data_IF_227659095114
#
_entry.id   IF_227659095114
#
_cell.length_a   1.000
_cell.length_b   1.000
_cell.length_c   1.000
_cell.angle_alpha   90.00
_cell.angle_beta   90.00
_cell.angle_gamma   90.00
#
_symmetry.space_group_name_H-M   'P 1'
#
loop_
_entity.id
_entity.type
_entity.pdbx_description
1 polymer ?
#
# COMPACT_ATOMS: atom_id res chain seq x y z
N UNK A 1 -74.72 -22.35 -4.97
CA UNK A 1 -73.65 -22.19 -5.36
C UNK A 1 -73.06 -20.85 -4.54
N UNK A 2 -71.92 -21.02 -4.19
CA UNK A 2 -71.83 -19.82 -2.82
C UNK A 2 -70.36 -19.46 -3.29
N UNK A 3 -70.54 -18.15 -3.16
CA UNK A 3 -69.60 -17.06 -4.06
C UNK A 3 -68.16 -16.95 -3.37
N UNK A 4 -67.30 -17.43 -4.23
CA UNK A 4 -65.64 -17.18 -3.57
C UNK A 4 -65.25 -16.20 -3.59
N UNK A 5 -65.37 -15.04 -2.16
CA UNK A 5 -64.69 -14.29 -2.26
C UNK A 5 -63.15 -14.12 -2.06
N UNK A 6 -62.42 -13.25 -3.12
CA UNK A 6 -61.17 -13.41 -2.86
C UNK A 6 -60.54 -12.52 -2.14
N UNK A 7 -59.57 -12.76 -1.04
CA UNK A 7 -58.41 -12.17 -0.33
C UNK A 7 -57.51 -11.58 -0.83
N UNK A 8 -57.77 -10.29 -0.44
CA UNK A 8 -56.62 -9.21 -0.99
C UNK A 8 -55.83 -9.04 0.47
N UNK A 9 -54.93 -9.90 -0.49
CA UNK A 9 -53.30 -9.58 0.82
C UNK A 9 -52.76 -8.36 0.74
N UNK A 10 -52.84 -7.40 1.78
CA UNK A 10 -52.44 -6.04 2.14
C UNK A 10 -50.88 -6.48 1.80
N UNK A 11 -49.42 -5.86 1.01
CA UNK A 11 -48.37 -5.96 1.03
C UNK A 11 -48.03 -5.01 1.54
N UNK A 12 -48.18 -4.77 3.16
CA UNK A 12 -47.19 -3.77 3.31
C UNK A 12 -46.40 -3.34 3.26
N UNK A 13 -46.06 -2.18 2.75
CA UNK A 13 -44.44 -1.90 1.73
C UNK A 13 -43.27 -1.49 3.29
N UNK A 14 -42.73 -2.31 3.13
CA UNK A 14 -41.27 -2.35 3.91
C UNK A 14 -40.77 -1.29 4.01
N UNK A 15 -40.54 -0.11 4.25
CA UNK A 15 -39.27 1.15 3.98
C UNK A 15 -37.76 0.50 4.33
N UNK A 16 -36.90 0.45 3.04
CA UNK A 16 -35.79 -0.16 3.49
C UNK A 16 -34.97 1.75 3.93
N UNK A 17 -34.63 1.93 4.89
CA UNK A 17 -33.97 2.50 5.48
C UNK A 17 -31.88 2.78 4.88
N UNK A 18 -32.15 3.37 3.65
CA UNK A 18 -30.45 3.24 3.09
C UNK A 18 -29.71 4.10 3.94
N UNK A 19 -28.91 3.27 5.15
CA UNK A 19 -28.16 3.92 5.80
C UNK A 19 -26.50 4.20 4.91
N UNK A 20 -26.17 5.46 4.83
CA UNK A 20 -24.98 6.14 3.51
C UNK A 20 -24.26 6.29 5.11
N UNK A 21 -23.01 5.01 5.05
CA UNK A 21 -21.60 4.75 5.69
C UNK A 21 -21.48 5.48 5.47
N UNK A 22 -21.07 6.93 5.57
CA UNK A 22 -19.78 7.59 5.59
C UNK A 22 -18.40 7.37 6.12
N UNK A 23 -18.42 6.40 5.43
CA UNK A 23 -16.64 5.61 6.02
C UNK A 23 -15.46 6.74 5.40
N UNK A 24 -15.40 7.60 6.56
CA UNK A 24 -14.34 8.75 5.79
C UNK A 24 -13.29 8.44 5.16
N UNK A 25 -12.68 9.50 4.62
CA UNK A 25 -11.76 9.14 3.71
C UNK A 25 -10.39 8.13 3.70
N UNK A 26 -10.65 6.96 2.79
CA UNK A 26 -9.40 6.07 3.01
C UNK A 26 -8.43 6.47 2.53
N UNK A 27 -7.37 6.46 2.99
CA UNK A 27 -5.95 6.62 2.47
C UNK A 27 -6.02 5.43 1.10
N UNK A 28 -5.81 6.08 0.03
CA UNK A 28 -5.43 5.09 -0.78
C UNK A 28 -4.53 4.58 -1.30
N UNK A 29 -4.01 3.56 -1.09
CA UNK A 29 -2.36 2.68 -1.98
C UNK A 29 -3.22 2.55 -3.11
N UNK A 30 -1.87 2.94 -4.08
CA UNK A 30 -1.50 3.08 -5.36
C UNK A 30 -1.31 2.02 -5.73
N UNK A 31 -1.84 1.10 -6.49
CA UNK A 31 -2.03 -0.09 -7.33
C UNK A 31 -0.10 -0.08 -8.15
N UNK A 32 -0.15 0.43 -8.41
CA UNK A 32 0.85 0.49 -9.44
C UNK A 32 2.11 0.94 -8.85
N UNK A 33 2.54 2.18 -8.09
CA UNK A 33 3.90 2.66 -7.72
C UNK A 33 3.81 2.02 -5.85
N UNK A 34 2.88 1.59 -5.43
CA UNK A 34 2.33 0.99 -4.36
C UNK A 34 2.77 2.05 -2.54
N UNK A 35 2.49 3.54 -3.41
CA UNK A 35 2.56 4.68 -2.76
C UNK A 35 1.17 5.27 -2.28
N UNK A 36 0.98 5.85 -0.88
CA UNK A 36 -0.17 6.66 -0.71
C UNK A 36 -0.33 7.98 -1.13
N UNK A 37 -1.34 7.99 -1.76
CA UNK A 37 -2.14 8.68 -2.81
C UNK A 37 -3.43 8.09 -3.70
N UNK A 38 -3.75 9.32 -4.28
CA UNK A 38 -5.00 9.12 -5.69
C UNK A 38 -4.18 7.98 -6.75
N UNK A 39 -4.89 7.05 -7.31
CA UNK A 39 -4.27 6.17 -8.27
C UNK A 39 -4.18 6.91 -8.95
N UNK A 40 -5.64 7.59 -9.69
CA UNK A 40 -5.91 8.27 -10.63
C UNK A 40 -5.38 9.65 -11.31
N UNK A 41 -4.23 10.17 -10.29
CA UNK A 41 -3.71 11.80 -10.49
C UNK A 41 -1.91 10.90 -10.17
N UNK A 42 -1.84 9.23 -10.32
CA UNK A 42 -0.47 8.88 -10.21
C UNK A 42 0.31 8.53 -11.86
N UNK A 43 1.38 8.95 -11.56
CA UNK A 43 2.18 9.57 -13.38
C UNK A 43 3.68 8.68 -12.82
N UNK A 44 3.54 7.73 -11.97
CA UNK A 44 4.75 7.64 -11.34
C UNK A 44 5.33 5.84 -11.92
N UNK A 45 6.60 5.61 -12.25
CA UNK A 45 5.96 4.17 -13.18
C UNK A 45 6.16 3.19 -11.97
N UNK A 46 5.78 2.15 -12.49
CA UNK A 46 4.98 0.62 -12.02
C UNK A 46 6.28 0.59 -11.42
N UNK A 47 6.57 -0.37 -9.84
CA UNK A 47 7.08 -0.85 -9.12
C UNK A 47 6.74 -2.28 -8.52
N UNK A 48 7.79 -2.79 -8.59
CA UNK A 48 7.52 -4.31 -7.83
C UNK A 48 7.42 -3.63 -6.11
N UNK A 49 6.31 -4.52 -5.59
CA UNK A 49 5.38 -4.52 -4.53
C UNK A 49 6.52 -4.68 -3.60
N UNK A 50 7.44 -5.99 -3.68
CA UNK A 50 8.00 -6.22 -2.41
C UNK A 50 9.40 -5.49 -2.31
N UNK A 51 10.11 -5.00 -3.75
CA UNK A 51 11.45 -4.51 -2.92
C UNK A 51 11.31 -3.15 -4.03
N UNK A 52 10.56 -2.27 -4.70
CA UNK A 52 10.48 -1.28 -5.17
C UNK A 52 11.10 -1.00 -6.19
N UNK A 53 11.55 -1.70 -6.84
CA UNK A 53 12.43 -1.69 -8.16
C UNK A 53 11.47 -1.23 -9.18
N UNK A 54 11.71 -1.01 -10.13
CA UNK A 54 11.13 -0.52 -11.39
C UNK A 54 11.39 -1.48 -12.74
N UNK A 55 12.12 -2.23 -12.49
CA UNK A 55 12.96 -3.49 -13.62
C UNK A 55 11.74 -4.37 -13.57
N UNK A 56 10.87 -4.87 -12.85
CA UNK A 56 10.52 -6.18 -12.96
C UNK A 56 9.08 -5.83 -11.64
N UNK A 57 7.85 -6.96 -11.37
CA UNK A 57 7.11 -6.88 -11.10
C UNK A 57 6.83 -7.99 -10.32
N UNK A 58 7.31 -9.03 -10.41
CA UNK A 58 7.38 -10.35 -9.55
C UNK A 58 8.67 -10.45 -9.00
N UNK A 59 9.21 -10.60 -7.68
CA UNK A 59 10.31 -11.16 -6.92
C UNK A 59 10.18 -12.10 -5.82
N UNK A 60 11.29 -12.16 -5.72
CA UNK A 60 11.96 -13.15 -5.33
C UNK A 60 13.39 -12.70 -3.83
N UNK A 61 13.30 -11.54 -4.37
CA UNK A 61 14.51 -10.88 -3.30
C UNK A 61 13.80 -10.30 -1.83
N UNK A 62 14.62 -10.04 -1.41
CA UNK A 62 13.75 -9.76 0.07
C UNK A 62 13.49 -8.43 0.20
N UNK A 63 12.36 -8.33 0.76
CA UNK A 63 11.35 -6.97 0.70
C UNK A 63 12.28 -5.92 1.25
N UNK A 64 11.56 -4.66 0.74
CA UNK A 64 12.20 -3.17 0.79
C UNK A 64 10.83 -2.35 0.57
N UNK A 65 10.46 -1.97 1.60
CA UNK A 65 9.26 -0.93 1.44
C UNK A 65 9.41 0.00 0.30
N UNK A 66 8.24 0.33 -0.74
CA UNK A 66 8.65 1.13 -1.50
C UNK A 66 8.57 2.93 -0.41
N UNK A 67 7.67 3.07 0.58
CA UNK A 67 7.19 4.34 1.10
C UNK A 67 9.20 4.60 2.36
N UNK A 68 8.89 3.60 3.02
CA UNK A 68 9.51 3.78 4.09
C UNK A 68 11.06 3.16 4.09
N UNK A 69 11.33 2.39 3.05
CA UNK A 69 12.84 1.24 2.64
C UNK A 69 12.88 0.42 3.37
N UNK A 70 12.16 0.40 4.50
CA UNK A 70 12.55 -0.90 5.62
C UNK A 70 12.24 -2.26 5.36
N UNK A 71 12.98 -3.51 5.90
CA UNK A 71 12.70 -4.95 5.62
C UNK A 71 11.41 -5.48 5.76
N UNK A 72 9.91 -4.57 5.16
CA UNK A 72 8.60 -5.48 5.15
C UNK A 72 8.54 -4.90 3.71
N UNK A 73 7.23 -5.42 3.29
CA UNK A 73 6.30 -5.10 2.37
C UNK A 73 5.46 -4.07 2.63
N UNK A 74 5.06 -3.58 1.15
CA UNK A 74 4.10 -2.59 1.35
C UNK A 74 2.26 -2.90 2.21
N UNK A 75 2.23 -3.97 2.91
CA UNK A 75 1.19 -4.21 3.34
C UNK A 75 1.13 -4.02 4.80
N UNK A 76 2.61 -3.95 5.68
CA UNK A 76 3.32 -4.10 6.79
C UNK A 76 2.05 -2.60 7.20
N UNK A 77 1.34 -2.71 8.06
CA UNK A 77 0.11 -2.14 8.55
C UNK A 77 1.04 -0.46 9.69
N UNK A 78 2.35 -1.40 10.19
CA UNK A 78 2.64 -0.41 10.96
C UNK A 78 3.73 0.52 10.43
N UNK A 79 3.51 0.30 8.88
CA UNK A 79 4.49 1.10 8.30
C UNK A 79 4.62 2.56 8.95
N UNK A 80 6.16 3.45 8.94
CA UNK A 80 5.71 4.63 10.15
C UNK A 80 5.36 5.80 8.45
N UNK A 81 5.52 5.50 7.49
CA UNK A 81 4.90 6.30 6.09
C UNK A 81 3.49 6.11 5.81
N UNK A 82 3.23 5.35 6.32
CA UNK A 82 1.62 4.95 6.08
C UNK A 82 0.77 6.34 7.16
N UNK A 83 -0.01 6.99 6.14
CA UNK A 83 -0.55 8.38 6.59
C UNK A 83 -1.57 7.77 7.86
N UNK A 84 -1.83 8.43 8.55
CA UNK A 84 -2.62 8.05 9.88
C UNK A 84 -4.34 9.04 9.68
N UNK A 85 -5.17 8.54 9.87
CA UNK A 85 -6.66 8.68 10.01
C UNK A 85 -7.10 9.13 11.37
N UNK A 86 -7.15 10.70 11.78
CA UNK A 86 -7.12 11.55 12.63
C UNK A 86 -8.68 11.97 12.86
N UNK A 87 -9.47 11.28 13.25
CA UNK A 87 -11.10 12.01 13.60
C UNK A 87 -11.63 12.25 12.05
N UNK A 88 -11.77 11.10 11.07
CA UNK A 88 -12.05 11.59 9.58
C UNK A 88 -10.82 12.48 9.00
N UNK A 89 -9.99 13.16 9.80
CA UNK A 89 -8.89 13.86 8.30
C UNK A 89 -7.80 12.68 8.35
N UNK A 90 -7.23 12.79 7.25
CA UNK A 90 -5.98 11.69 7.15
C UNK A 90 -4.87 12.65 7.15
N UNK A 91 -4.04 12.65 8.32
CA UNK A 91 -2.40 13.19 7.91
C UNK A 91 -1.42 12.19 7.34
N UNK A 92 -0.63 13.22 6.71
CA UNK A 92 0.10 12.42 5.43
C UNK A 92 1.61 13.00 6.54
N UNK A 93 2.52 12.22 6.45
CA UNK A 93 3.61 12.42 6.67
C UNK A 93 4.22 13.43 5.79
N UNK A 94 4.98 14.42 6.77
CA UNK A 94 5.65 15.47 6.27
C UNK A 94 6.70 15.30 5.19
N UNK A 95 7.18 16.52 4.53
CA UNK A 95 8.72 15.55 3.97
C UNK A 95 9.76 15.41 4.58
N UNK A 96 9.66 16.17 5.72
CA UNK A 96 10.56 15.66 6.61
C UNK A 96 10.88 14.54 7.54
N UNK A 97 9.97 13.98 7.44
CA UNK A 97 9.37 12.90 8.52
C UNK A 97 9.70 11.69 7.57
N UNK A 98 8.63 11.79 6.50
CA UNK A 98 9.11 10.94 5.23
C UNK A 98 10.72 10.72 4.97
N UNK A 99 11.62 11.59 5.00
CA UNK A 99 13.02 11.41 4.57
C UNK A 99 13.37 10.39 5.80
N UNK A 100 13.20 11.28 7.11
CA UNK A 100 13.84 10.29 8.31
C UNK A 100 13.03 9.22 8.19
N UNK A 101 12.00 8.81 8.07
CA UNK A 101 11.92 6.98 7.70
C UNK A 101 12.60 6.48 6.41
N UNK A 102 12.78 7.19 5.37
CA UNK A 102 13.64 6.22 4.87
C UNK A 102 14.69 6.00 5.11
N UNK A 103 15.31 7.16 5.44
CA UNK A 103 16.90 6.66 6.05
C UNK A 103 17.21 5.95 7.06
N UNK A 104 16.23 5.81 8.21
CA UNK A 104 16.17 5.01 9.15
C UNK A 104 15.93 3.24 9.11
N UNK A 105 15.10 3.41 7.58
CA UNK A 105 14.67 2.07 7.04
C UNK A 105 15.43 1.68 5.99
N UNK A 106 16.15 2.35 4.87
CA UNK A 106 17.20 2.07 4.49
C UNK A 106 18.38 1.19 5.47
N UNK A 107 18.78 2.06 6.72
CA UNK A 107 19.79 1.42 7.66
C UNK A 107 19.00 -0.02 8.27
N UNK A 108 18.23 -0.05 8.59
CA UNK A 108 17.43 -1.24 8.84
C UNK A 108 17.50 -3.04 7.75
N UNK A 109 17.50 -1.80 6.72
CA UNK A 109 16.92 -3.06 5.47
C UNK A 109 18.98 -3.49 5.50
N UNK A 110 19.82 -3.18 5.35
CA UNK A 110 21.32 -3.31 5.02
C UNK A 110 21.25 -4.05 5.94
N UNK A 111 21.54 -3.99 7.48
CA UNK A 111 21.24 -4.48 9.06
C UNK A 111 20.94 -5.53 8.65
N UNK A 112 19.86 -5.95 8.42
CA UNK A 112 19.03 -7.29 7.91
C UNK A 112 19.29 -8.06 6.53
N UNK A 113 19.78 -7.36 5.67
CA UNK A 113 20.45 -7.91 4.18
C UNK A 113 22.02 -7.64 4.12
N UNK A 114 22.43 -8.28 5.06
CA UNK A 114 24.13 -7.97 4.64
C UNK A 114 24.73 -8.28 3.37
N UNK A 115 23.98 -9.37 2.90
CA UNK A 115 24.23 -9.97 1.63
C UNK A 115 24.04 -9.26 0.12
N UNK A 116 22.87 -8.55 0.39
CA UNK A 116 22.75 -8.09 -0.81
C UNK A 116 23.27 -6.06 -0.98
N UNK A 117 23.78 -5.86 0.38
CA UNK A 117 24.97 -4.37 0.04
C UNK A 117 26.15 -4.72 -0.65
N UNK A 118 25.86 -4.37 -2.43
CA UNK A 118 27.35 -4.99 -2.93
C UNK A 118 28.88 -4.70 -1.97
N UNK A 119 28.85 -6.23 -1.72
CA UNK A 119 30.58 -6.65 -1.71
C UNK A 119 30.97 -5.58 -2.91
N UNK A 120 32.07 -3.91 -2.47
CA UNK A 120 32.61 -3.55 -3.58
C UNK A 120 33.18 -4.73 -4.13
N UNK A 121 32.54 -4.09 -5.50
CA UNK A 121 33.17 -5.05 -6.48
C UNK A 121 35.04 -5.42 -5.96
N UNK A 122 35.25 -6.46 -5.88
CA UNK A 122 37.14 -6.32 -6.19
C UNK A 122 36.93 -7.19 -7.12
N UNK A 123 37.19 -5.90 -8.19
CA UNK A 123 38.10 -6.17 -9.66
C UNK A 123 38.85 -7.36 -9.00
N UNK A 124 38.57 -8.49 -9.81
CA UNK A 124 39.67 -9.63 -9.95
C UNK A 124 40.10 -9.37 -11.24
N UNK A 125 41.26 -8.10 -11.72
CA UNK A 125 42.15 -8.08 -12.50
C UNK A 125 43.41 -9.43 -12.28
N UNK A 126 42.80 -10.44 -12.67
CA UNK A 126 43.86 -11.52 -13.19
C UNK A 126 43.93 -10.97 -14.75
N UNK A 127 45.43 -11.24 -14.31
CA UNK A 127 46.86 -11.23 -15.82
C UNK A 127 46.35 -11.61 -16.94
N UNK A 128 46.73 -11.50 -17.75
CA UNK A 128 46.84 -11.63 -18.89
C UNK A 128 47.64 -11.34 -19.85
N UNK A 129 49.54 -10.61 -20.19
CA UNK A 129 49.74 -11.23 -21.46
C UNK A 129 51.36 -10.25 -21.28
#
# INVERSE_FOLDING_TARGET
FPSTLRSVHSVSSLRVHLVVINRGPRVSQCNRCWGFHDQRKCNRDIRCRQCASKDHTTCQGPPKCCNCRSPHSEYYKDCPAKPMDQRGVIIYPTRAESARFRAAGDKAWKIANPQVVPHAQTINTTSKC
#
